data_IF_602997823279
#
_entry.id   IF_602997823279
#
_cell.length_a   1.000
_cell.length_b   1.000
_cell.length_c   1.000
_cell.angle_alpha   90.00
_cell.angle_beta   90.00
_cell.angle_gamma   90.00
#
_symmetry.space_group_name_H-M   'P 1'
#
loop_
_entity.id
_entity.type
_entity.pdbx_description
1 polymer ?
#
# COMPACT_ATOMS: atom_id res chain seq x y z
N UNK A 1 -17.10 48.50 -50.86
CA UNK A 1 -16.08 48.04 -50.96
C UNK A 1 -15.77 46.35 -50.98
N UNK A 2 -15.37 45.95 -51.99
CA UNK A 2 -13.81 45.77 -52.71
C UNK A 2 -12.27 45.56 -51.94
N UNK A 3 -12.08 44.78 -51.81
CA UNK A 3 -11.21 43.48 -52.82
C UNK A 3 -11.28 42.30 -51.89
N UNK A 4 -11.86 40.91 -52.07
CA UNK A 4 -10.79 40.01 -53.25
C UNK A 4 -9.82 39.69 -52.69
N UNK A 5 -9.51 37.90 -52.43
CA UNK A 5 -8.89 37.19 -52.95
C UNK A 5 -6.94 36.78 -52.63
N UNK A 6 -6.71 35.08 -52.22
CA UNK A 6 -5.67 34.38 -52.89
C UNK A 6 -4.45 34.70 -52.02
N UNK A 7 -3.82 34.05 -51.83
CA UNK A 7 -3.84 32.38 -51.73
C UNK A 7 -2.05 31.85 -51.61
N UNK A 8 -1.81 30.86 -51.14
CA UNK A 8 -0.91 29.84 -51.23
C UNK A 8 -0.49 29.27 -50.24
N UNK A 9 -0.28 27.53 -50.84
CA UNK A 9 -0.19 25.95 -49.52
C UNK A 9 1.54 26.06 -49.90
N UNK A 10 2.25 25.72 -48.96
CA UNK A 10 3.48 24.96 -49.58
C UNK A 10 3.52 23.76 -48.60
N UNK A 11 3.53 22.04 -49.18
CA UNK A 11 3.68 21.04 -48.69
C UNK A 11 5.34 21.30 -48.64
N UNK A 12 5.42 20.21 -47.09
CA UNK A 12 6.65 19.43 -47.19
C UNK A 12 6.83 18.17 -46.77
N UNK A 13 6.49 17.09 -47.24
CA UNK A 13 6.58 16.09 -46.67
C UNK A 13 7.59 15.91 -46.29
N UNK A 14 8.34 15.17 -44.88
CA UNK A 14 9.94 14.49 -44.80
C UNK A 14 9.34 13.41 -44.92
N UNK A 15 10.22 12.68 -45.30
CA UNK A 15 9.94 10.70 -45.10
C UNK A 15 11.62 9.77 -45.47
N UNK A 16 11.65 9.07 -44.24
CA UNK A 16 12.88 8.40 -44.19
C UNK A 16 13.38 8.85 -42.76
N UNK A 17 14.19 7.47 -42.61
CA UNK A 17 15.32 6.53 -42.88
C UNK A 17 14.91 5.08 -41.70
N UNK A 18 14.11 4.21 -42.38
CA UNK A 18 14.34 3.18 -41.82
C UNK A 18 16.01 2.53 -41.95
N UNK A 19 16.67 2.29 -40.55
CA UNK A 19 17.51 1.45 -40.42
C UNK A 19 16.93 0.54 -39.25
N UNK A 20 17.18 -0.73 -39.36
CA UNK A 20 17.53 -2.27 -38.70
C UNK A 20 18.72 -2.78 -38.85
N UNK A 21 19.25 -2.43 -37.65
CA UNK A 21 20.30 -3.05 -37.37
C UNK A 21 20.32 -4.16 -36.41
N UNK A 22 20.19 -5.46 -36.35
CA UNK A 22 20.56 -6.72 -35.92
C UNK A 22 21.97 -7.67 -35.46
N UNK A 23 22.10 -7.04 -34.30
CA UNK A 23 23.08 -8.22 -33.23
C UNK A 23 22.32 -8.64 -31.54
N UNK A 24 22.19 -9.49 -31.58
CA UNK A 24 23.04 -11.07 -31.84
C UNK A 24 24.35 -11.22 -30.72
N UNK A 25 23.47 -12.09 -30.13
CA UNK A 25 24.55 -12.12 -28.99
C UNK A 25 23.85 -13.18 -27.88
N UNK A 26 23.24 -14.25 -28.46
CA UNK A 26 23.34 -15.31 -27.10
C UNK A 26 24.61 -15.15 -26.29
N UNK A 27 24.57 -15.67 -24.70
CA UNK A 27 25.07 -15.89 -23.79
C UNK A 27 24.62 -16.73 -22.74
N UNK A 28 24.10 -17.50 -22.97
CA UNK A 28 23.63 -18.54 -22.22
C UNK A 28 24.62 -19.14 -21.02
N UNK A 29 24.91 -18.48 -20.19
CA UNK A 29 25.97 -18.47 -19.03
C UNK A 29 25.25 -20.15 -17.70
N UNK A 30 25.71 -21.21 -18.29
CA UNK A 30 25.15 -22.94 -17.83
C UNK A 30 26.29 -22.28 -16.09
N UNK A 31 24.95 -23.10 -15.21
CA UNK A 31 25.79 -22.45 -13.76
C UNK A 31 26.71 -24.67 -13.33
N UNK A 32 27.95 -24.04 -12.94
CA UNK A 32 28.72 -25.16 -12.70
C UNK A 32 27.90 -26.32 -11.98
N UNK A 33 27.84 -27.25 -12.34
CA UNK A 33 27.29 -28.41 -11.36
C UNK A 33 28.32 -28.71 -10.17
N UNK A 34 27.99 -29.06 -8.69
CA UNK A 34 28.80 -28.20 -7.45
C UNK A 34 28.39 -29.99 -6.85
N UNK A 35 29.04 -30.96 -7.20
CA UNK A 35 29.04 -32.47 -6.56
C UNK A 35 29.14 -32.41 -5.09
N UNK A 36 28.16 -33.31 -4.34
CA UNK A 36 27.92 -33.44 -2.86
C UNK A 36 29.28 -34.61 -2.13
N UNK A 37 30.31 -34.19 -1.24
CA UNK A 37 30.77 -34.96 -0.44
C UNK A 37 29.80 -35.38 0.76
N UNK A 38 29.78 -36.66 1.24
CA UNK A 38 28.70 -37.25 2.04
C UNK A 38 29.67 -36.81 3.30
N UNK A 39 29.10 -36.18 4.21
CA UNK A 39 29.17 -36.21 6.24
C UNK A 39 28.23 -37.12 7.02
N UNK A 40 28.75 -38.13 7.59
CA UNK A 40 28.23 -39.08 8.29
C UNK A 40 28.82 -39.26 9.85
N UNK A 41 28.07 -39.17 10.61
CA UNK A 41 28.47 -40.26 12.29
C UNK A 41 27.79 -39.23 13.46
N UNK A 42 27.55 -40.42 14.30
CA UNK A 42 27.38 -39.71 15.56
C UNK A 42 25.76 -39.30 15.67
N UNK A 43 24.73 -39.59 16.57
CA UNK A 43 24.60 -40.39 18.08
C UNK A 43 25.88 -40.51 18.76
N UNK A 44 25.26 -40.58 20.39
CA UNK A 44 24.29 -41.08 21.17
C UNK A 44 23.70 -39.79 22.24
N UNK A 45 23.57 -39.68 23.33
CA UNK A 45 21.86 -40.48 23.56
C UNK A 45 20.82 -39.77 24.09
N UNK A 46 19.71 -39.65 25.01
CA UNK A 46 18.92 -41.33 25.80
C UNK A 46 17.74 -40.72 26.21
N UNK A 47 16.88 -41.45 26.44
CA UNK A 47 15.31 -41.28 27.48
C UNK A 47 15.79 -41.15 28.44
N UNK A 48 14.51 -40.77 29.78
CA UNK A 48 13.14 -41.89 29.29
C UNK A 48 11.85 -41.54 29.77
N UNK A 49 11.52 -42.58 29.37
CA UNK A 49 9.21 -42.21 29.55
C UNK A 49 9.06 -41.86 31.37
N UNK A 50 7.87 -41.39 31.51
CA UNK A 50 6.99 -41.96 31.70
C UNK A 50 5.49 -41.87 32.04
N UNK A 51 4.41 -42.07 32.31
CA UNK A 51 3.13 -42.08 31.70
C UNK A 51 2.26 -42.51 33.42
N UNK A 52 1.32 -41.83 33.64
CA UNK A 52 -0.41 -42.22 33.40
C UNK A 52 -1.55 -41.00 33.64
N UNK A 53 -2.46 -41.35 32.69
CA UNK A 53 -3.46 -40.15 33.21
C UNK A 53 -4.38 -40.22 34.14
N UNK A 54 -5.73 -39.22 34.42
CA UNK A 54 -7.05 -39.40 35.18
C UNK A 54 -7.08 -38.09 34.43
N UNK A 55 -8.85 -38.40 34.75
CA UNK A 55 -10.15 -37.98 34.10
C UNK A 55 -11.49 -37.66 34.81
N UNK A 56 -12.19 -36.98 34.59
CA UNK A 56 -12.30 -34.99 34.37
C UNK A 56 -13.20 -34.81 35.64
N UNK A 57 -12.82 -33.49 35.58
CA UNK A 57 -14.19 -32.68 35.91
C UNK A 57 -14.21 -31.31 35.52
N UNK A 58 -15.73 -31.12 34.70
CA UNK A 58 -16.65 -30.00 34.70
C UNK A 58 -17.15 -28.77 35.38
N UNK A 59 -15.97 -27.32 34.76
CA UNK A 59 -17.10 -26.29 35.43
C UNK A 59 -16.19 -25.13 34.52
N UNK A 60 -17.29 -24.22 34.04
CA UNK A 60 -17.05 -23.29 33.57
C UNK A 60 -16.34 -22.10 33.87
N UNK A 61 -15.11 -21.46 33.72
CA UNK A 61 -14.69 -20.50 34.02
C UNK A 61 -14.59 -19.50 33.06
N UNK A 62 -14.70 -17.92 32.75
CA UNK A 62 -14.22 -17.30 31.87
C UNK A 62 -13.23 -17.08 31.43
N UNK A 63 -12.05 -17.69 30.09
CA UNK A 63 -10.63 -16.92 30.62
C UNK A 63 -10.82 -15.88 29.93
N UNK A 64 -10.05 -14.57 29.81
CA UNK A 64 -9.67 -13.64 29.04
C UNK A 64 -8.93 -14.15 28.10
N UNK A 65 -8.81 -13.40 27.00
CA UNK A 65 -7.74 -13.34 25.59
C UNK A 65 -6.26 -13.49 25.89
N UNK A 66 -6.70 -14.62 24.99
CA UNK A 66 -4.66 -15.10 25.48
C UNK A 66 -4.05 -14.07 24.12
N UNK A 67 -3.49 -12.95 23.84
CA UNK A 67 -2.61 -12.46 22.69
C UNK A 67 -1.63 -12.89 22.07
N UNK A 68 -1.76 -14.32 21.64
CA UNK A 68 -0.94 -15.02 21.21
C UNK A 68 -1.70 -16.68 20.90
N UNK A 69 -2.61 -16.73 20.61
CA UNK A 69 -3.03 -18.09 20.37
C UNK A 69 -3.67 -17.98 18.70
N UNK A 70 -2.84 -18.25 17.31
CA UNK A 70 -3.23 -18.24 16.24
C UNK A 70 -3.88 -19.81 15.70
N UNK A 71 -4.46 -20.20 16.55
CA UNK A 71 -4.83 -21.94 16.35
C UNK A 71 -6.20 -21.65 15.73
N UNK A 72 -6.94 -20.60 16.11
CA UNK A 72 -8.56 -19.95 16.13
C UNK A 72 -8.96 -19.42 14.67
N UNK A 73 -7.80 -18.72 13.76
CA UNK A 73 -8.23 -18.24 12.50
C UNK A 73 -9.38 -19.25 11.78
N UNK A 74 -10.19 -19.10 11.26
CA UNK A 74 -10.77 -20.63 10.52
C UNK A 74 -9.65 -20.86 9.39
N UNK A 75 -9.85 -22.25 9.33
CA UNK A 75 -8.81 -23.15 8.07
C UNK A 75 -10.23 -22.87 6.56
N UNK A 76 -9.81 -21.78 5.71
CA UNK A 76 -10.92 -22.01 5.01
C UNK A 76 -12.17 -21.67 5.09
N UNK A 77 -12.32 -20.17 5.19
CA UNK A 77 -14.05 -20.19 5.00
C UNK A 77 -14.78 -20.39 4.25
N UNK A 78 -16.22 -21.01 4.01
CA UNK A 78 -16.86 -21.67 2.94
C UNK A 78 -16.90 -21.03 1.55
N UNK A 79 -16.40 -21.73 0.68
CA UNK A 79 -16.82 -21.05 -0.64
C UNK A 79 -17.43 -20.16 -1.25
N UNK A 80 -16.70 -18.40 -0.92
CA UNK A 80 -17.29 -17.26 -1.66
C UNK A 80 -17.72 -16.26 -0.53
N UNK A 81 -17.19 -15.79 0.24
CA UNK A 81 -17.33 -14.37 1.22
C UNK A 81 -16.15 -13.96 1.53
N UNK A 82 -16.04 -12.72 1.08
CA UNK A 82 -15.30 -11.72 2.07
C UNK A 82 -14.20 -11.96 2.62
N UNK A 83 -12.87 -12.56 2.16
CA UNK A 83 -11.80 -12.90 2.00
C UNK A 83 -11.26 -12.44 0.46
N UNK A 84 -10.31 -12.05 0.35
CA UNK A 84 -9.52 -11.56 -1.35
C UNK A 84 -8.58 -12.44 -1.59
N UNK A 85 -7.39 -12.13 -2.32
CA UNK A 85 -6.32 -12.92 -2.87
C UNK A 85 -4.93 -12.37 -2.74
N UNK A 86 -4.68 -11.59 -2.19
CA UNK A 86 -3.74 -10.34 -1.86
C UNK A 86 -3.34 -10.48 -0.87
N UNK A 87 -2.31 -10.12 0.09
CA UNK A 87 -1.67 -10.21 1.59
C UNK A 87 -2.57 -8.95 1.97
N UNK A 88 -3.02 -7.80 1.72
CA UNK A 88 -3.51 -7.06 2.12
C UNK A 88 -5.65 -7.42 1.58
N UNK A 89 -5.77 -8.40 2.26
CA UNK A 89 -7.31 -8.70 1.28
C UNK A 89 -8.13 -10.04 2.00
N UNK A 90 -6.61 -10.78 2.09
CA UNK A 90 -7.12 -12.59 2.19
C UNK A 90 -7.76 -13.10 3.94
N UNK A 91 -7.43 -11.61 4.74
CA UNK A 91 -7.90 -12.44 6.25
C UNK A 91 -6.97 -12.42 6.99
N UNK A 92 -5.63 -12.85 6.57
CA UNK A 92 -4.27 -13.23 7.37
C UNK A 92 -3.34 -12.28 7.68
N UNK A 93 -2.90 -12.38 9.19
CA UNK A 93 -1.41 -11.45 9.13
C UNK A 93 -0.57 -12.47 8.18
N UNK A 94 -0.26 -11.97 7.64
CA UNK A 94 1.03 -12.44 6.10
C UNK A 94 2.35 -12.14 6.70
N UNK A 95 2.45 -11.10 6.88
CA UNK A 95 4.04 -10.67 7.72
C UNK A 95 4.60 -11.35 8.92
N UNK A 96 3.34 -10.86 10.01
CA UNK A 96 3.70 -11.34 11.47
C UNK A 96 3.75 -9.98 12.50
N UNK A 97 3.10 -8.76 11.74
CA UNK A 97 3.44 -7.88 13.29
C UNK A 97 2.11 -7.30 13.96
N UNK A 98 0.97 -8.30 13.38
CA UNK A 98 -0.51 -7.89 14.42
C UNK A 98 -1.58 -7.00 13.82
N UNK A 99 -1.15 -6.20 13.11
CA UNK A 99 -2.24 -6.05 11.89
C UNK A 99 -2.82 -6.61 10.85
N UNK A 100 -4.26 -6.52 9.98
CA UNK A 100 -4.25 -7.46 9.12
C UNK A 100 -5.02 -7.04 8.08
N UNK A 101 -4.98 -7.31 6.67
CA UNK A 101 -5.71 -6.45 5.53
C UNK A 101 -5.56 -4.83 5.32
N UNK A 102 -6.93 -3.95 5.31
CA UNK A 102 -6.68 -2.79 5.32
C UNK A 102 -6.68 -2.42 6.57
N UNK A 103 -6.47 -3.04 7.59
CA UNK A 103 -6.00 -2.35 9.13
C UNK A 103 -4.51 -2.54 9.33
N UNK A 104 -3.38 -3.24 8.86
CA UNK A 104 -2.34 -2.99 8.46
C UNK A 104 -1.57 -1.33 8.10
N UNK A 105 -1.09 -1.21 8.46
CA UNK A 105 -0.15 0.43 8.36
C UNK A 105 0.23 0.44 6.63
N UNK A 106 0.66 -0.85 6.23
CA UNK A 106 1.56 -0.83 4.95
C UNK A 106 0.70 -1.27 3.47
N UNK A 107 -0.84 -1.97 4.06
CA UNK A 107 -1.86 -2.10 3.07
C UNK A 107 -2.34 -0.33 2.63
N UNK A 108 -2.11 -0.14 1.22
CA UNK A 108 -2.66 1.00 1.10
C UNK A 108 -3.79 0.71 0.24
N UNK A 109 -3.82 -0.68 -0.54
CA UNK A 109 -4.71 -0.62 -1.22
C UNK A 109 -5.86 -2.61 -1.15
N UNK A 110 -6.79 -2.73 -1.18
CA UNK A 110 -6.90 -4.72 -1.61
C UNK A 110 -6.29 -5.50 -2.47
N UNK A 111 -5.90 -4.89 -3.33
CA UNK A 111 -5.01 -4.92 -4.78
C UNK A 111 -3.52 -5.38 -4.23
N UNK A 112 -3.02 -5.02 -3.15
CA UNK A 112 -1.60 -4.92 -2.42
C UNK A 112 -1.31 -6.07 -2.13
N UNK A 113 -0.26 -6.77 -2.17
CA UNK A 113 0.65 -8.26 -2.14
C UNK A 113 2.05 -7.83 -1.38
N UNK A 114 2.19 -6.90 -0.66
CA UNK A 114 3.24 -6.88 0.59
C UNK A 114 2.84 -6.13 1.76
N UNK A 115 2.52 -7.17 2.61
CA UNK A 115 1.72 -6.18 3.25
C UNK A 115 3.16 -5.84 4.66
N UNK A 116 4.38 -6.17 4.50
CA UNK A 116 5.76 -6.18 5.27
C UNK A 116 6.25 -5.17 4.68
N UNK A 117 6.03 -4.08 3.70
CA UNK A 117 6.55 -3.08 3.23
C UNK A 117 5.33 -1.93 2.46
N UNK A 118 5.62 -0.80 2.68
CA UNK A 118 4.86 0.27 1.64
C UNK A 118 5.11 0.23 0.75
N UNK A 119 5.59 -0.36 -0.32
CA UNK A 119 5.35 -0.95 -1.75
C UNK A 119 4.47 -1.83 -2.03
N UNK A 120 2.97 -1.74 -2.67
CA UNK A 120 2.23 -2.35 -3.05
C UNK A 120 2.77 -4.16 -3.32
N UNK A 121 3.48 -4.21 -4.03
CA UNK A 121 3.66 -5.55 -4.69
C UNK A 121 3.41 -5.81 -6.00
N UNK A 122 2.62 -4.60 -6.19
CA UNK A 122 2.03 -4.79 -7.86
C UNK A 122 3.09 -4.35 -8.96
N UNK A 123 3.21 -5.40 -9.79
CA UNK A 123 4.27 -5.49 -10.83
C UNK A 123 4.31 -4.20 -11.51
N UNK A 124 5.05 -3.02 -11.33
CA UNK A 124 4.79 -1.88 -12.21
C UNK A 124 4.70 -0.75 -11.53
N UNK A 125 3.88 -0.69 -10.60
CA UNK A 125 3.11 0.46 -9.43
C UNK A 125 4.62 1.44 -9.11
N UNK A 126 4.22 2.46 -8.76
CA UNK A 126 4.51 3.45 -8.24
C UNK A 126 6.46 3.53 -8.60
N UNK A 127 7.03 3.07 -9.64
CA UNK A 127 8.11 2.81 -9.93
C UNK A 127 8.90 4.11 -10.95
N UNK A 128 8.14 4.98 -10.59
CA UNK A 128 8.91 6.84 -11.35
C UNK A 128 9.03 7.52 -10.08
N UNK A 129 10.58 7.64 -9.96
CA UNK A 129 11.05 8.52 -9.33
C UNK A 129 10.58 9.88 -9.17
N UNK A 130 10.26 10.65 -10.21
CA UNK A 130 9.91 12.14 -10.48
C UNK A 130 8.68 12.38 -10.71
N UNK A 131 7.74 11.51 -11.21
CA UNK A 131 6.62 11.94 -11.38
C UNK A 131 5.38 10.91 -10.65
N UNK A 132 4.60 11.40 -10.12
CA UNK A 132 3.96 10.54 -9.06
C UNK A 132 2.54 10.51 -10.16
N UNK A 133 2.02 9.22 -9.97
CA UNK A 133 0.37 8.98 -10.34
C UNK A 133 -0.42 8.65 -8.87
N UNK A 134 -1.39 8.75 -9.11
CA UNK A 134 -2.14 8.05 -7.94
C UNK A 134 -1.62 6.65 -7.25
N UNK A 135 -1.24 6.78 -5.90
CA UNK A 135 -0.62 5.74 -5.51
C UNK A 135 -1.64 4.77 -4.72
N UNK A 136 -2.68 4.92 -5.21
CA UNK A 136 -3.64 3.96 -4.45
C UNK A 136 -5.19 3.47 -5.93
N UNK A 137 -4.60 3.67 -6.50
CA UNK A 137 -5.37 2.90 -8.22
C UNK A 137 -5.06 1.82 -8.51
N UNK A 138 -3.67 1.22 -8.36
CA UNK A 138 -3.04 0.30 -8.46
C UNK A 138 -2.01 -0.25 -9.99
N UNK A 139 -2.05 0.87 -10.49
CA UNK A 139 -1.30 0.74 -11.77
C UNK A 139 -0.33 2.19 -12.03
N UNK A 140 0.31 1.99 -12.87
CA UNK A 140 1.37 2.94 -13.22
C UNK A 140 1.41 3.85 -14.37
N UNK A 141 2.12 5.06 -14.63
CA UNK A 141 2.21 6.39 -15.66
C UNK A 141 0.55 6.84 -16.26
N UNK A 142 0.35 8.17 -15.41
CA UNK A 142 -0.86 8.92 -15.80
C UNK A 142 -1.47 9.17 -16.95
N UNK A 143 -1.74 8.15 -17.76
CA UNK A 143 -2.18 8.10 -19.02
C UNK A 143 -3.20 8.16 -19.00
N UNK A 144 -4.19 7.16 -17.65
CA UNK A 144 -5.72 6.94 -17.81
C UNK A 144 -6.00 7.38 -16.55
N UNK A 145 -5.72 8.40 -15.40
CA UNK A 145 -5.84 9.62 -14.73
C UNK A 145 -5.89 10.54 -14.51
N UNK A 146 -5.04 11.13 -15.52
CA UNK A 146 -4.30 12.48 -15.62
C UNK A 146 -3.70 13.06 -14.44
N UNK A 147 -2.88 12.24 -13.58
CA UNK A 147 -2.04 12.66 -12.30
C UNK A 147 -0.76 12.68 -13.02
N UNK A 148 -0.07 13.55 -12.71
CA UNK A 148 1.76 13.99 -13.06
C UNK A 148 2.18 14.84 -12.28
N UNK A 149 2.37 14.67 -11.01
CA UNK A 149 2.68 15.33 -9.40
C UNK A 149 3.92 15.14 -9.42
N UNK A 150 5.17 16.48 -9.61
CA UNK A 150 6.51 16.01 -9.60
C UNK A 150 6.86 15.65 -7.91
N UNK A 151 8.09 14.73 -7.68
CA UNK A 151 7.97 13.99 -6.23
C UNK A 151 8.52 15.32 -5.03
N UNK A 152 8.99 15.95 -5.89
CA UNK A 152 9.42 17.32 -4.87
C UNK A 152 8.62 17.96 -4.65
N UNK A 153 7.51 18.47 -5.06
CA UNK A 153 6.62 19.17 -4.19
C UNK A 153 5.88 18.40 -3.19
N UNK A 154 6.07 17.05 -2.78
CA UNK A 154 5.60 16.29 -1.58
C UNK A 154 6.68 16.17 -0.48
N UNK A 155 7.62 16.14 -0.89
CA UNK A 155 9.13 15.97 -0.36
C UNK A 155 9.68 17.48 0.32
N UNK A 156 9.52 18.72 -1.24
CA UNK A 156 9.73 19.65 -0.32
C UNK A 156 11.81 19.60 -0.30
N UNK A 157 12.06 20.00 0.97
CA UNK A 157 13.37 20.15 1.17
C UNK A 157 14.62 18.76 1.28
N UNK A 158 13.51 17.36 1.64
CA UNK A 158 14.04 16.33 0.96
C UNK A 158 14.55 15.37 -0.21
N UNK A 159 14.01 16.87 -1.27
CA UNK A 159 13.61 16.12 -2.55
C UNK A 159 15.36 15.78 -2.92
N UNK A 160 15.57 14.62 -3.62
CA UNK A 160 16.74 14.33 -4.13
C UNK A 160 17.10 15.38 -5.28
N UNK A 161 18.60 15.56 -5.30
CA UNK A 161 19.02 16.69 -5.59
C UNK A 161 19.57 15.97 -7.55
N UNK A 162 18.85 14.83 -7.86
CA UNK A 162 19.13 14.43 -9.00
C UNK A 162 17.95 15.11 -9.46
N UNK A 163 16.77 15.11 -8.82
CA UNK A 163 15.09 15.14 -8.87
C UNK A 163 15.19 16.78 -9.70
N UNK A 164 15.43 17.40 -8.30
CA UNK A 164 15.33 19.13 -8.10
C UNK A 164 15.86 19.79 -9.22
N UNK A 165 17.36 19.03 -10.60
CA UNK A 165 17.34 20.07 -11.46
C UNK A 165 16.65 20.16 -12.88
N UNK A 166 15.59 19.71 -13.16
CA UNK A 166 14.14 20.04 -13.70
C UNK A 166 13.00 20.12 -12.98
N UNK A 167 12.99 20.99 -11.69
CA UNK A 167 11.67 21.27 -11.11
C UNK A 167 11.64 22.42 -11.09
N UNK A 168 9.85 22.68 -11.47
CA UNK A 168 9.27 23.97 -11.45
C UNK A 168 7.75 24.00 -10.26
N UNK A 169 8.08 24.42 -9.07
CA UNK A 169 7.01 23.89 -8.19
C UNK A 169 5.79 25.01 -8.48
N UNK A 170 5.81 25.76 -9.71
CA UNK A 170 4.30 26.77 -10.54
C UNK A 170 3.83 25.97 -11.49
N UNK A 171 4.62 24.99 -12.00
CA UNK A 171 3.96 23.72 -13.18
C UNK A 171 3.44 22.28 -12.72
N UNK A 172 4.81 22.43 -12.20
CA UNK A 172 5.34 20.75 -11.72
C UNK A 172 4.32 20.17 -10.50
N UNK A 173 3.67 21.61 -9.93
CA UNK A 173 2.70 21.15 -8.79
C UNK A 173 1.46 21.50 -8.86
N UNK A 174 0.91 21.70 -10.09
CA UNK A 174 -0.47 21.94 -10.44
C UNK A 174 -1.49 20.67 -10.54
N UNK A 175 -2.36 20.40 -9.76
CA UNK A 175 -2.98 18.33 -9.65
C UNK A 175 -3.88 19.26 -11.15
N UNK A 176 -4.24 18.74 -11.84
CA UNK A 176 -5.45 18.14 -12.48
C UNK A 176 -7.04 17.97 -11.95
N UNK A 177 -8.25 18.31 -12.24
CA UNK A 177 -9.35 17.95 -11.54
C UNK A 177 -9.68 16.27 -12.23
N UNK A 178 -9.30 15.73 -13.25
CA UNK A 178 -9.32 14.75 -13.69
C UNK A 178 -8.68 13.75 -12.62
N UNK A 179 -7.39 13.84 -12.34
CA UNK A 179 -6.69 13.13 -10.96
C UNK A 179 -7.35 13.41 -10.09
N UNK A 180 -7.47 14.60 -9.79
CA UNK A 180 -8.51 14.86 -7.61
C UNK A 180 -9.65 14.08 -7.96
N UNK A 181 -10.38 14.24 -8.78
CA UNK A 181 -11.81 13.41 -9.17
C UNK A 181 -11.71 12.02 -8.76
N UNK A 182 -10.23 11.11 -9.67
CA UNK A 182 -9.75 9.91 -9.64
C UNK A 182 -9.63 9.28 -8.44
N UNK A 183 -8.90 9.61 -8.02
CA UNK A 183 -7.18 9.52 -6.90
C UNK A 183 -8.34 9.20 -5.15
N UNK A 184 -8.96 10.80 -4.84
CA UNK A 184 -8.85 11.35 -3.87
C UNK A 184 -10.44 10.05 -3.10
N UNK A 185 -11.51 9.24 -3.99
CA UNK A 185 -12.35 8.49 -3.77
C UNK A 185 -11.84 6.88 -3.43
N UNK A 186 -10.13 6.88 -3.53
CA UNK A 186 -9.66 5.85 -2.99
C UNK A 186 -7.87 5.90 -2.38
N UNK A 187 -7.99 7.65 -1.63
CA UNK A 187 -6.69 7.85 -0.76
C UNK A 187 -7.51 7.53 1.09
N UNK A 188 -6.75 6.64 1.34
CA UNK A 188 -6.13 5.98 2.53
C UNK A 188 -6.75 7.02 3.55
N UNK A 189 -7.62 7.64 4.73
CA UNK A 189 -7.36 8.17 5.75
C UNK A 189 -5.84 8.97 6.20
N UNK A 190 -5.54 9.84 6.44
CA UNK A 190 -4.08 10.27 6.58
C UNK A 190 -3.32 10.47 6.01
N UNK A 191 -3.53 10.27 4.24
CA UNK A 191 -2.73 10.36 3.10
C UNK A 191 -3.51 11.33 2.34
N UNK A 192 -2.31 11.89 1.00
CA UNK A 192 -2.55 12.34 -0.27
C UNK A 192 -2.31 11.11 -1.40
N UNK A 193 -3.07 11.62 -2.45
CA UNK A 193 -3.11 10.81 -3.12
C UNK A 193 -1.48 10.47 -3.89
N UNK A 194 -0.57 10.60 -3.70
CA UNK A 194 0.61 10.35 -4.20
C UNK A 194 1.53 9.68 -3.10
N UNK A 195 1.37 9.18 -2.26
CA UNK A 195 2.29 8.70 -0.90
C UNK A 195 2.46 9.12 -0.05
N UNK A 196 2.48 10.15 0.65
CA UNK A 196 2.53 11.19 1.78
C UNK A 196 1.39 10.62 2.76
N UNK A 197 1.69 9.92 3.79
CA UNK A 197 0.99 9.33 4.80
C UNK A 197 1.29 9.74 6.72
N UNK A 198 0.37 10.15 6.70
CA UNK A 198 0.03 10.33 8.68
C UNK A 198 -0.08 8.55 9.45
N UNK A 199 0.99 7.97 9.81
CA UNK A 199 0.88 6.80 10.03
C UNK A 199 1.33 6.64 11.21
N UNK A 200 0.50 5.76 12.36
CA UNK A 200 0.46 6.12 13.88
C UNK A 200 1.22 5.00 14.38
N UNK A 201 2.15 4.90 15.10
CA UNK A 201 2.97 4.00 16.22
C UNK A 201 2.78 4.15 17.19
N UNK A 202 2.82 3.36 18.33
CA UNK A 202 2.13 4.16 19.80
C UNK A 202 1.83 5.40 19.60
N UNK A 203 0.69 5.41 19.32
CA UNK A 203 -0.33 6.63 19.50
C UNK A 203 0.49 7.77 19.26
N UNK A 204 1.83 7.94 18.26
CA UNK A 204 2.54 8.95 17.53
C UNK A 204 2.25 8.89 16.34
N UNK A 205 2.11 10.35 15.60
CA UNK A 205 1.93 9.89 14.44
C UNK A 205 2.84 10.84 13.48
N UNK A 206 3.67 9.38 12.59
CA UNK A 206 4.49 10.15 11.62
C UNK A 206 3.95 10.57 10.35
N UNK A 207 4.20 11.51 9.61
CA UNK A 207 3.97 11.89 8.07
C UNK A 207 5.46 11.82 7.36
N UNK A 208 4.70 11.11 6.93
CA UNK A 208 6.36 10.06 6.11
C UNK A 208 5.87 9.24 4.38
N UNK A 209 6.88 9.47 3.64
CA UNK A 209 6.71 9.40 2.05
C UNK A 209 6.69 8.33 1.71
N UNK A 210 5.88 7.18 1.45
CA UNK A 210 5.94 5.61 1.50
C UNK A 210 6.03 5.56 -0.17
N UNK A 211 6.12 5.97 -0.67
CA UNK A 211 6.82 5.16 -2.28
C UNK A 211 8.40 4.84 -2.02
N UNK A 212 8.33 3.25 -2.94
CA UNK A 212 9.01 2.99 -2.55
C UNK A 212 10.15 3.22 -3.52
N UNK A 213 9.98 3.77 -4.69
CA UNK A 213 10.96 4.31 -5.58
C UNK A 213 12.13 5.61 -4.88
N UNK A 214 10.93 6.19 -4.21
CA UNK A 214 12.25 6.90 -2.65
C UNK A 214 12.58 6.60 -1.77
N UNK A 215 11.47 5.40 -1.25
CA UNK A 215 12.02 5.06 0.33
C UNK A 215 11.61 3.71 0.46
N UNK A 216 12.26 2.72 -0.13
CA UNK A 216 12.82 1.46 -0.39
C UNK A 216 13.08 0.54 0.50
N UNK A 217 13.49 1.01 1.73
CA UNK A 217 13.72 0.39 2.84
C UNK A 217 12.89 1.14 4.46
N UNK A 218 11.68 2.17 3.45
CA UNK A 218 10.65 2.35 5.03
C UNK A 218 9.67 1.23 5.16
N UNK A 219 9.99 1.11 6.64
CA UNK A 219 8.84 0.12 7.50
C UNK A 219 8.82 0.47 8.77
N UNK A 220 7.34 0.41 9.43
CA UNK A 220 6.86 0.66 10.71
C UNK A 220 8.32 0.88 11.81
N UNK A 221 9.14 -0.24 12.15
CA UNK A 221 10.04 -0.17 12.87
C UNK A 221 10.94 0.82 12.75
N UNK A 222 11.10 1.59 11.35
CA UNK A 222 12.23 2.46 11.18
C UNK A 222 11.30 4.14 11.19
N UNK A 223 9.94 3.97 10.85
CA UNK A 223 9.54 5.32 10.67
C UNK A 223 9.73 6.45 11.39
N UNK A 224 10.88 6.23 12.25
CA UNK A 224 11.08 7.41 13.20
C UNK A 224 12.51 8.24 12.59
N UNK A 225 12.73 7.23 11.10
CA UNK A 225 14.26 7.81 10.91
C UNK A 225 14.39 8.30 9.57
N UNK A 226 14.63 9.77 9.28
CA UNK A 226 14.26 10.47 7.94
C UNK A 226 15.01 9.93 6.85
N UNK A 227 16.50 9.26 7.19
CA UNK A 227 17.10 8.32 5.98
C UNK A 227 16.49 7.37 5.89
N UNK A 228 15.46 6.90 5.77
CA UNK A 228 14.78 5.48 5.59
C UNK A 228 13.26 5.91 5.06
N UNK A 229 12.56 7.18 6.01
CA UNK A 229 11.10 7.22 5.44
C UNK A 229 11.19 8.61 5.57
N UNK A 230 11.27 9.22 4.48
CA UNK A 230 11.42 10.64 4.34
C UNK A 230 10.25 11.67 4.54
N UNK A 231 10.75 12.86 5.51
CA UNK A 231 9.29 13.30 5.86
C UNK A 231 8.69 14.35 4.23
N UNK A 232 7.88 14.47 4.24
CA UNK A 232 6.75 15.27 3.36
C UNK A 232 5.84 16.44 3.84
N UNK A 233 5.13 16.70 2.65
CA UNK A 233 3.67 17.71 3.16
C UNK A 233 2.71 16.59 2.18
N UNK A 234 1.65 16.45 2.82
CA UNK A 234 0.55 15.97 2.79
C UNK A 234 0.20 17.29 1.26
N UNK A 235 -0.97 16.90 0.28
CA UNK A 235 -1.19 17.56 -0.63
C UNK A 235 -2.51 18.55 -0.54
N UNK A 236 -3.10 19.52 -0.32
CA UNK A 236 -3.96 20.09 0.10
C UNK A 236 -5.15 19.89 -0.90
N UNK A 237 -5.22 19.40 -2.46
CA UNK A 237 -6.24 19.44 -3.39
C UNK A 237 -6.37 18.28 -3.56
N UNK A 238 -6.00 17.08 -3.00
CA UNK A 238 -5.72 15.65 -3.17
C UNK A 238 -5.24 14.82 -2.07
N UNK A 239 -5.97 15.00 -1.15
CA UNK A 239 -5.46 14.81 0.81
C UNK A 239 -6.91 14.41 1.15
N UNK A 240 -6.87 13.10 1.66
CA UNK A 240 -7.84 12.32 2.94
C UNK A 240 -6.92 12.84 4.35
N UNK A 241 -7.60 13.95 5.07
CA UNK A 241 -6.75 14.02 6.47
C UNK A 241 -7.59 13.31 6.99
N UNK A 242 -7.20 12.16 8.39
CA UNK A 242 -7.33 11.80 9.10
C UNK A 242 -7.79 12.56 10.39
N UNK A 243 -8.48 12.24 10.96
CA UNK A 243 -9.12 12.77 12.22
C UNK A 243 -9.78 12.37 13.37
N UNK A 244 -9.04 11.91 14.03
CA UNK A 244 -9.36 10.71 15.37
C UNK A 244 -10.42 11.13 16.50
N UNK A 245 -10.62 12.97 16.47
CA UNK A 245 -11.23 13.39 17.23
C UNK A 245 -12.78 13.12 16.97
N UNK A 246 -12.93 12.72 15.70
CA UNK A 246 -14.02 13.02 14.99
C UNK A 246 -14.59 11.19 15.05
N UNK A 247 -13.66 10.46 15.59
CA UNK A 247 -13.69 9.49 15.53
C UNK A 247 -13.52 8.31 14.70
N UNK A 248 -12.72 8.93 12.94
CA UNK A 248 -12.09 8.10 12.60
C UNK A 248 -10.93 7.40 12.73
N UNK A 249 -10.54 6.29 12.37
CA UNK A 249 -9.50 5.66 12.49
C UNK A 249 -8.00 5.48 11.43
N UNK A 250 -6.95 6.08 11.74
CA UNK A 250 -5.61 6.26 10.76
C UNK A 250 -5.02 4.84 10.76
N UNK A 251 -4.37 4.87 9.47
CA UNK A 251 -3.17 3.56 9.60
C UNK A 251 -2.42 3.73 10.68
N UNK A 252 -2.30 2.27 10.87
CA UNK A 252 -1.54 2.23 12.60
C UNK A 252 -2.52 2.46 13.68
N UNK A 253 -3.66 2.89 13.99
CA UNK A 253 -4.41 2.92 14.73
C UNK A 253 -5.04 1.59 15.68
N UNK A 254 -5.66 1.22 16.21
CA UNK A 254 -6.62 0.45 17.02
C UNK A 254 -8.12 1.41 17.35
N UNK A 255 -9.33 0.74 17.74
CA UNK A 255 -10.44 1.24 18.46
C UNK A 255 -9.11 1.94 19.38
N UNK A 256 -8.69 0.83 20.01
CA UNK A 256 -7.61 1.80 21.74
C UNK A 256 -7.09 2.70 21.36
N UNK A 257 -6.80 3.38 20.66
CA UNK A 257 -6.22 4.48 20.63
C UNK A 257 -7.12 5.71 20.19
N UNK A 258 -8.20 5.94 19.57
CA UNK A 258 -9.47 6.64 19.58
C UNK A 258 -9.66 7.06 21.11
N UNK A 259 -10.26 8.66 21.05
CA UNK A 259 -10.47 9.11 21.88
C UNK A 259 -12.11 8.19 23.01
N UNK A 260 -12.07 8.18 24.55
CA UNK A 260 -12.68 7.07 25.13
C UNK A 260 -14.66 7.55 24.74
N UNK A 261 -15.11 8.44 23.93
CA UNK A 261 -16.29 8.94 23.66
C UNK A 261 -16.54 7.77 22.19
N UNK A 262 -15.60 7.55 21.53
CA UNK A 262 -15.59 6.70 19.91
C UNK A 262 -15.34 4.87 20.73
N UNK A 263 -14.92 4.53 21.79
CA UNK A 263 -15.06 2.98 22.61
C UNK A 263 -16.16 2.51 22.50
N UNK A 264 -17.10 3.12 22.44
CA UNK A 264 -18.69 2.63 22.42
C UNK A 264 -19.22 2.29 21.22
N UNK A 265 -18.78 2.84 20.45
CA UNK A 265 -19.14 3.15 18.83
C UNK A 265 -18.11 2.61 17.48
N UNK A 266 -18.54 2.00 16.81
CA UNK A 266 -17.95 1.75 15.10
C UNK A 266 -17.04 2.76 14.50
N UNK A 267 -16.22 2.81 14.00
CA UNK A 267 -15.27 3.81 13.45
C UNK A 267 -16.36 4.53 12.67
N UNK A 268 -15.78 6.13 12.42
CA UNK A 268 -16.55 7.26 11.97
C UNK A 268 -16.33 6.92 10.64
N UNK A 269 -17.15 6.72 9.69
CA UNK A 269 -16.97 6.49 8.13
C UNK A 269 -17.85 7.23 7.59
N UNK A 270 -17.15 7.98 5.82
CA UNK A 270 -17.80 8.89 4.98
C UNK A 270 -19.24 8.58 4.94
N UNK A 271 -20.68 9.72 4.93
CA UNK A 271 -22.36 9.53 4.86
C UNK A 271 -22.51 8.54 3.93
N UNK A 272 -22.83 7.43 3.91
CA UNK A 272 -23.26 6.70 3.25
C UNK A 272 -22.19 5.01 3.33
N UNK A 273 -20.97 5.19 3.50
CA UNK A 273 -19.83 4.15 3.92
C UNK A 273 -20.62 3.49 5.10
N UNK A 274 -19.81 2.07 5.26
CA UNK A 274 -20.59 0.92 5.98
C UNK A 274 -19.30 0.39 6.86
N UNK A 275 -19.32 0.86 8.27
CA UNK A 275 -18.21 0.67 9.08
C UNK A 275 -18.02 -1.02 9.17
N UNK A 276 -17.03 -1.16 9.42
CA UNK A 276 -16.36 -2.60 9.73
C UNK A 276 -15.00 -2.84 10.47
N UNK A 277 -15.18 -4.35 11.07
CA UNK A 277 -13.86 -4.87 12.26
C UNK A 277 -13.17 -5.78 11.24
N UNK A 278 -13.66 -6.11 10.35
CA UNK A 278 -13.39 -7.02 9.58
C UNK A 278 -13.37 -6.83 7.69
N UNK A 279 -12.52 -7.41 7.00
CA UNK A 279 -13.68 -8.00 5.34
C UNK A 279 -14.40 -8.01 5.09
N UNK A 280 -14.59 -9.52 6.44
CA UNK A 280 -16.49 -9.97 6.14
C UNK A 280 -17.16 -9.18 6.69
N UNK A 281 -17.37 -7.84 7.06
CA UNK A 281 -18.79 -7.05 7.19
C UNK A 281 -19.13 -6.69 6.03
N UNK A 282 -17.93 -6.38 5.33
CA UNK A 282 -19.02 -5.54 4.03
C UNK A 282 -19.22 -6.41 3.01
N UNK A 283 -20.07 -5.73 2.12
CA UNK A 283 -20.61 -6.00 1.16
C UNK A 283 -19.47 -6.76 0.01
N UNK A 284 -20.27 -7.54 -0.97
CA UNK A 284 -19.21 -8.06 -1.89
C UNK A 284 -19.16 -7.32 -2.73
N UNK A 285 -17.83 -6.72 -3.00
CA UNK A 285 -17.13 -5.71 -3.81
C UNK A 285 -16.86 -4.27 -3.32
N UNK A 286 -16.73 -4.25 -1.86
CA UNK A 286 -15.73 -3.68 -0.88
C UNK A 286 -14.98 -4.49 -0.13
N UNK A 287 -13.94 -3.74 0.28
CA UNK A 287 -13.17 -4.25 1.62
C UNK A 287 -12.89 -3.46 2.66
N UNK A 288 -12.36 -3.66 3.85
CA UNK A 288 -12.46 -2.94 5.00
C UNK A 288 -11.01 -2.43 5.04
N UNK A 289 -11.08 -1.06 5.38
CA UNK A 289 -9.98 -0.20 5.15
C UNK A 289 -10.05 0.71 6.35
N UNK A 290 -9.29 0.72 7.37
CA UNK A 290 -9.28 1.44 8.54
C UNK A 290 -10.59 1.24 9.31
N UNK A 291 -11.54 0.58 9.18
CA UNK A 291 -12.59 0.06 9.60
C UNK A 291 -13.66 0.57 8.97
N UNK A 292 -13.78 1.16 7.69
CA UNK A 292 -14.55 1.58 7.19
C UNK A 292 -13.96 0.50 5.36
N UNK A 293 -15.44 0.42 5.23
CA UNK A 293 -16.04 -0.45 3.99
C UNK A 293 -15.60 0.14 2.28
N UNK A 294 -15.01 0.26 1.64
CA UNK A 294 -14.27 0.95 0.29
C UNK A 294 -14.58 0.33 -0.93
N UNK A 295 -14.59 0.38 -1.58
CA UNK A 295 -14.83 0.10 -2.77
C UNK A 295 -13.59 -1.01 -3.43
N UNK A 296 -13.75 -2.17 -3.60
CA UNK A 296 -12.97 -2.85 -4.12
C UNK A 296 -12.31 -2.79 -5.26
N UNK A 297 -11.36 -1.68 -5.63
CA UNK A 297 -11.18 -1.16 -7.05
C UNK A 297 -10.22 -1.68 -7.52
N UNK A 298 -10.42 -3.67 -7.79
CA UNK A 298 -9.42 -4.35 -8.32
C UNK A 298 -9.52 -4.30 -9.73
N UNK A 299 -8.26 -3.64 -10.35
CA UNK A 299 -8.42 -3.35 -11.97
C UNK A 299 -9.00 -4.42 -13.48
N UNK A 300 -9.50 -3.99 -13.69
CA UNK A 300 -10.02 -4.93 -14.96
C UNK A 300 -9.27 -4.64 -16.48
#
# INVERSE_FOLDING_TARGET
>A
MNRTHRACSWFALAAGVSLAAACGGDSSVEPPDGDVPPGDVGAEADAPTDTPAETPAETPADTPLDPGDTADVPEVLPDGAACGTTQCSNCIDDDGDTFVDGFDPHCSSSADNDEASFATGIPGDNQDRRWQDCFFDGNSGGGDDGCQFHTCCILGAACPADLAHRFNPITDCELSAECIEFCMPGTTPGCDCFGCCQIWVDGTPYTVYTNPAIAPDCTLDRIADPAYCPPCTPTTDCGNPCVPEDCELCPGMTIADLPPECSDTPPACDPGVTPCETTLDCPAGYYCSVGCCIEDVVLL
#
